data_IF_250381417134
#
_entry.id   IF_250381417134
#
_cell.length_a   1.000
_cell.length_b   1.000
_cell.length_c   1.000
_cell.angle_alpha   90.00
_cell.angle_beta   90.00
_cell.angle_gamma   90.00
#
_symmetry.space_group_name_H-M   'P 1'
#
loop_
_entity.id
_entity.type
_entity.pdbx_description
1 polymer ?
#
# COMPACT_ATOMS: atom_id res chain seq x y z
N UNK A 1 -5.30 -4.42 17.70
CA UNK A 1 -4.10 -4.82 18.20
C UNK A 1 -3.15 -5.61 17.14
N UNK A 2 -2.09 -5.80 17.79
CA UNK A 2 -0.74 -6.63 17.79
C UNK A 2 -0.74 -7.78 18.72
N UNK A 3 -0.57 -9.26 17.89
CA UNK A 3 -0.83 -10.43 18.90
C UNK A 3 0.61 -10.41 19.27
N UNK A 4 1.21 -10.82 20.66
CA UNK A 4 2.18 -11.37 21.53
C UNK A 4 2.64 -12.40 20.97
N UNK A 5 4.35 -12.75 20.49
CA UNK A 5 4.61 -13.55 19.56
C UNK A 5 4.58 -14.03 18.82
N UNK A 6 3.85 -13.12 17.91
CA UNK A 6 3.15 -13.22 16.58
C UNK A 6 4.53 -12.25 16.12
N UNK A 7 4.52 -12.70 14.50
CA UNK A 7 5.02 -11.51 13.30
C UNK A 7 4.55 -9.93 13.91
N UNK A 8 3.28 -10.02 13.72
CA UNK A 8 2.28 -8.65 13.49
C UNK A 8 2.18 -8.40 15.32
N UNK A 9 3.05 -8.50 16.09
CA UNK A 9 2.64 -8.21 17.86
C UNK A 9 2.84 -6.73 17.71
N UNK A 10 3.53 -5.80 16.58
CA UNK A 10 3.15 -4.10 16.32
C UNK A 10 2.10 -3.99 14.98
N UNK A 11 1.18 -3.49 14.87
CA UNK A 11 0.41 -2.99 13.69
C UNK A 11 0.06 -1.69 14.17
N UNK A 12 0.50 -1.30 12.53
CA UNK A 12 0.28 0.27 12.19
C UNK A 12 -0.14 0.55 10.71
N UNK A 13 -0.38 1.81 10.35
CA UNK A 13 -0.46 1.84 8.90
C UNK A 13 -1.63 1.46 8.18
N UNK A 14 -2.72 1.36 8.94
CA UNK A 14 -3.86 0.34 7.88
C UNK A 14 -3.90 1.13 6.57
N UNK A 15 -4.69 0.40 5.66
CA UNK A 15 -5.56 0.89 4.64
C UNK A 15 -6.47 -0.23 4.59
N UNK A 16 -7.77 0.43 3.75
CA UNK A 16 -8.69 -0.22 3.77
C UNK A 16 -9.41 -0.06 2.09
N UNK A 17 -10.21 -1.05 1.58
CA UNK A 17 -11.19 -1.09 0.76
C UNK A 17 -12.30 -1.60 1.22
N UNK A 18 -13.66 -0.15 1.39
CA UNK A 18 -14.62 -1.02 2.15
C UNK A 18 -15.86 -1.35 0.67
N UNK A 19 -16.46 -2.33 0.87
CA UNK A 19 -17.59 -2.44 0.04
C UNK A 19 -18.66 -2.10 0.04
N UNK A 20 -19.69 -1.46 -0.72
CA UNK A 20 -20.62 -0.87 -0.83
C UNK A 20 -22.06 -1.76 0.32
N UNK A 21 -21.62 -3.01 0.62
CA UNK A 21 -22.44 -3.87 1.47
C UNK A 21 -21.66 -3.33 2.81
N UNK A 22 -20.75 -2.53 3.03
CA UNK A 22 -20.63 -2.20 4.29
C UNK A 22 -18.90 -3.35 4.87
N UNK A 23 -19.03 -4.39 4.20
CA UNK A 23 -17.69 -5.63 4.50
C UNK A 23 -16.49 -4.56 3.87
N UNK A 24 -15.39 -4.95 4.76
CA UNK A 24 -14.51 -4.20 4.64
C UNK A 24 -12.95 -5.28 4.78
N UNK A 25 -12.38 -5.09 3.61
CA UNK A 25 -10.30 -5.42 3.60
C UNK A 25 -9.92 -4.74 4.22
N UNK A 26 -8.80 -4.93 4.91
CA UNK A 26 -8.12 -4.07 5.51
C UNK A 26 -6.73 -4.59 5.48
N UNK A 27 -5.50 -4.02 4.69
CA UNK A 27 -3.96 -3.76 4.63
C UNK A 27 -3.65 -3.04 5.79
N UNK A 28 -2.70 -3.77 6.39
CA UNK A 28 -1.88 -3.48 7.23
C UNK A 28 -0.67 -3.69 8.18
N UNK A 29 0.62 -2.74 8.07
CA UNK A 29 1.64 -3.23 8.36
C UNK A 29 1.76 -3.85 10.09
N UNK A 30 2.59 -4.74 9.78
CA UNK A 30 3.00 -6.10 10.72
C UNK A 30 4.41 -5.76 11.05
N UNK A 31 4.36 -5.78 11.96
CA UNK A 31 5.81 -6.06 12.56
C UNK A 31 6.85 -4.63 12.90
N UNK A 32 7.78 -4.89 13.22
CA UNK A 32 8.88 -3.82 13.37
C UNK A 32 10.36 -3.88 12.43
N UNK A 33 11.03 -5.41 12.50
CA UNK A 33 11.92 -5.49 11.70
C UNK A 33 12.04 -7.07 11.39
N UNK A 34 11.48 -7.72 11.00
CA UNK A 34 11.50 -7.15 9.46
C UNK A 34 9.73 -6.63 9.38
N UNK A 35 9.22 -6.01 8.46
CA UNK A 35 7.92 -5.25 8.53
C UNK A 35 7.64 -6.07 7.72
N UNK A 36 5.90 -6.54 7.27
CA UNK A 36 5.50 -7.14 6.71
C UNK A 36 4.03 -6.69 6.49
N UNK A 37 3.22 -7.02 5.58
CA UNK A 37 1.66 -6.87 5.01
C UNK A 37 1.03 -7.73 5.44
N UNK A 38 0.02 -7.65 6.37
CA UNK A 38 -1.37 -8.80 6.79
C UNK A 38 -2.63 -7.91 6.12
N UNK A 39 -3.57 -9.24 6.11
CA UNK A 39 -4.76 -8.81 5.21
C UNK A 39 -6.12 -9.49 6.97
N UNK A 40 -6.68 -8.23 6.95
CA UNK A 40 -8.05 -8.17 7.95
C UNK A 40 -9.46 -7.94 7.52
N UNK A 41 -10.38 -8.77 7.67
CA UNK A 41 -11.10 -8.61 6.96
C UNK A 41 -12.81 -7.86 8.17
N UNK A 42 -14.05 -7.24 8.25
CA UNK A 42 -14.90 -7.37 8.60
C UNK A 42 -16.13 -7.10 8.25
N UNK A 43 -17.11 -7.65 8.93
CA UNK A 43 -18.71 -6.92 8.31
C UNK A 43 -18.69 -5.46 8.09
N UNK A 44 -18.48 -5.04 8.69
CA UNK A 44 -18.34 -3.69 8.45
C UNK A 44 -17.11 -2.71 9.08
N UNK A 45 -17.22 -1.68 8.54
CA UNK A 45 -15.80 -0.97 9.08
C UNK A 45 -16.19 -0.33 10.34
N UNK A 46 -16.77 -0.57 11.64
CA UNK A 46 -16.79 -0.58 12.85
C UNK A 46 -16.07 -2.14 13.43
N UNK A 47 -15.81 -2.54 12.64
CA UNK A 47 -15.40 -4.14 13.07
C UNK A 47 -16.38 -4.68 13.78
N UNK A 48 -15.81 -5.93 14.23
CA UNK A 48 -14.20 -6.14 15.03
C UNK A 48 -13.28 -6.71 13.31
N UNK A 49 -12.26 -6.60 13.49
CA UNK A 49 -11.79 -6.95 12.32
C UNK A 49 -10.38 -8.96 12.80
N UNK A 50 -10.94 -9.10 11.49
CA UNK A 50 -10.39 -10.63 12.08
C UNK A 50 -9.50 -10.92 10.83
N UNK A 51 -8.19 -11.53 11.26
CA UNK A 51 -6.87 -11.34 10.90
C UNK A 51 -7.23 -13.09 9.52
N UNK A 52 -7.16 -12.26 7.97
CA UNK A 52 -7.32 -13.59 7.12
C UNK A 52 -6.38 -14.74 7.09
N UNK A 53 -5.10 -14.66 7.58
CA UNK A 53 -4.26 -15.52 7.89
C UNK A 53 -3.56 -15.21 9.30
N UNK A 54 -2.46 -16.19 9.47
CA UNK A 54 -1.68 -16.17 10.60
C UNK A 54 -0.35 -15.49 10.13
N UNK A 55 0.24 -15.75 8.86
CA UNK A 55 1.22 -15.60 8.12
C UNK A 55 0.92 -13.95 7.46
N UNK A 56 2.31 -13.49 6.97
CA UNK A 56 1.92 -12.49 5.82
C UNK A 56 1.33 -12.58 5.03
N UNK A 57 0.57 -11.52 4.04
CA UNK A 57 0.15 -11.83 2.96
C UNK A 57 1.04 -11.67 1.90
N UNK A 58 1.99 -11.63 1.96
CA UNK A 58 3.16 -11.98 0.78
C UNK A 58 4.84 -11.97 1.68
N UNK A 59 5.26 -12.77 1.09
CA UNK A 59 6.56 -13.24 2.21
C UNK A 59 7.99 -11.67 2.07
N UNK A 60 7.66 -10.73 0.95
CA UNK A 60 8.21 -9.67 0.85
C UNK A 60 7.98 -8.80 1.80
N UNK A 61 9.31 -7.98 2.36
CA UNK A 61 9.25 -6.78 3.22
C UNK A 61 8.67 -5.76 2.63
N UNK A 62 7.72 -5.37 3.28
CA UNK A 62 7.08 -3.94 2.46
C UNK A 62 6.48 -3.56 3.82
N UNK A 63 5.89 -2.12 4.07
CA UNK A 63 5.49 -1.42 4.38
C UNK A 63 4.71 -0.42 3.57
N UNK A 64 3.64 0.69 5.02
CA UNK A 64 3.00 1.45 4.32
C UNK A 64 1.49 1.28 3.13
N UNK A 65 1.13 -0.12 3.18
CA UNK A 65 -0.35 -0.90 2.12
C UNK A 65 -0.87 0.46 1.37
N UNK A 66 -0.73 0.47 0.05
CA UNK A 66 -2.36 0.88 0.06
C UNK A 66 -3.14 0.63 -0.98
N UNK A 67 -4.62 0.20 -0.53
CA UNK A 67 -5.18 -1.11 -1.32
C UNK A 67 -5.72 -0.18 -2.10
N UNK A 68 -6.23 -0.60 -3.31
CA UNK A 68 -7.32 -0.26 -4.43
C UNK A 68 -7.80 -1.46 -4.83
N UNK A 69 -8.91 -0.91 -6.03
CA UNK A 69 -9.39 -2.06 -6.39
C UNK A 69 -9.77 -1.04 -8.20
N UNK A 70 -9.66 -2.12 -9.30
CA UNK A 70 -9.37 -1.78 -10.60
C UNK A 70 -10.92 -2.38 -11.34
N UNK A 71 -11.39 -1.64 -12.18
CA UNK A 71 -12.67 -1.69 -13.36
C UNK A 71 -12.78 -3.01 -13.25
N UNK A 72 -12.02 -3.67 -13.15
CA UNK A 72 -12.11 -5.71 -13.49
C UNK A 72 -12.53 -6.28 -12.03
N UNK A 73 -11.99 -5.52 -10.82
CA UNK A 73 -12.43 -6.46 -9.65
C UNK A 73 -11.31 -6.46 -9.25
N UNK A 74 -10.28 -6.43 -9.18
CA UNK A 74 -8.61 -6.84 -8.77
C UNK A 74 -8.59 -6.03 -8.12
N UNK A 75 -8.05 -6.88 -6.70
CA UNK A 75 -7.43 -5.75 -5.83
C UNK A 75 -6.06 -5.81 -6.05
N UNK A 76 -5.28 -4.73 -5.46
CA UNK A 76 -4.15 -3.90 -5.76
C UNK A 76 -3.53 -3.29 -4.19
N UNK A 77 -2.00 -3.47 -4.03
CA UNK A 77 -1.19 -2.91 -2.70
C UNK A 77 0.24 -2.49 -3.34
N UNK A 78 0.03 -1.02 -3.33
CA UNK A 78 1.08 -0.74 -3.37
C UNK A 78 2.05 -0.28 -1.87
N UNK A 79 3.33 -0.43 -1.85
CA UNK A 79 3.84 -0.44 -0.56
C UNK A 79 5.13 0.57 -0.85
N UNK A 80 5.50 0.90 0.59
CA UNK A 80 6.70 1.10 0.80
C UNK A 80 7.75 -0.04 0.61
N UNK A 81 8.90 0.23 0.11
CA UNK A 81 10.00 -0.57 0.04
C UNK A 81 11.09 0.44 -0.09
N UNK A 82 11.93 -0.52 1.16
CA UNK A 82 13.38 0.12 1.60
C UNK A 82 14.28 -0.31 0.65
N UNK A 83 14.06 -1.39 -0.42
CA UNK A 83 15.05 -1.07 -1.41
C UNK A 83 14.93 -0.09 -2.73
N UNK A 84 15.35 -0.97 -3.98
CA UNK A 84 15.81 -0.12 -4.60
C UNK A 84 15.14 -0.36 -6.11
N UNK A 85 13.89 -0.54 -6.72
CA UNK A 85 13.30 0.25 -6.26
C UNK A 85 12.47 0.60 -5.01
N UNK A 86 11.55 1.49 -4.95
CA UNK A 86 11.14 1.85 -3.37
C UNK A 86 9.74 1.75 -3.04
N UNK A 87 9.24 1.56 -4.19
CA UNK A 87 7.41 1.43 -4.27
C UNK A 87 7.22 -0.21 -4.73
N UNK A 88 6.46 -0.88 -3.35
CA UNK A 88 6.23 -2.89 -4.26
C UNK A 88 4.37 -2.47 -4.63
N UNK A 89 4.59 -3.74 -5.49
CA UNK A 89 3.35 -3.96 -6.12
C UNK A 89 2.73 -5.32 -5.47
N UNK A 90 1.52 -5.43 -5.13
CA UNK A 90 0.80 -6.89 -4.74
C UNK A 90 -0.52 -6.62 -5.45
N UNK A 91 -0.88 -7.62 -6.20
CA UNK A 91 -2.52 -8.09 -6.70
C UNK A 91 -2.78 -9.14 -6.27
N UNK A 92 -4.15 -8.97 -6.35
CA UNK A 92 -5.26 -10.05 -5.69
C UNK A 92 -6.41 -10.51 -6.15
N UNK A 93 -7.13 -11.51 -6.65
CA UNK A 93 -8.32 -11.84 -7.38
C UNK A 93 -9.63 -11.83 -6.44
N UNK A 94 -9.43 -11.69 -5.20
CA UNK A 94 -10.29 -11.75 -4.06
C UNK A 94 -10.16 -11.44 -2.97
N UNK A 95 -8.91 -10.40 -2.97
CA UNK A 95 -8.65 -9.99 -1.79
C UNK A 95 -7.93 -10.54 -0.54
N UNK A 96 -8.01 -11.58 -0.84
CA UNK A 96 -7.35 -12.31 0.60
C UNK A 96 -6.29 -13.03 0.26
N UNK A 97 -6.20 -13.50 -1.11
CA UNK A 97 -4.96 -14.14 -1.03
C UNK A 97 -3.79 -13.09 -2.03
N UNK A 98 -2.78 -13.37 -1.68
CA UNK A 98 -1.90 -12.07 -2.36
C UNK A 98 -0.67 -12.44 -3.24
N UNK A 99 -0.09 -11.90 -4.36
CA UNK A 99 0.91 -12.45 -5.17
C UNK A 99 1.75 -11.40 -5.44
N UNK A 100 3.09 -10.87 -4.70
CA UNK A 100 3.82 -10.14 -4.99
C UNK A 100 4.34 -9.88 -6.37
N UNK A 101 4.71 -8.66 -7.12
CA UNK A 101 4.38 -8.28 -8.62
C UNK A 101 6.03 -8.17 -8.63
N UNK A 102 6.88 -7.37 -7.40
CA UNK A 102 7.76 -6.85 -7.58
C UNK A 102 7.82 -5.45 -7.40
N UNK A 103 8.04 -4.63 -8.50
CA UNK A 103 8.09 -3.05 -7.79
C UNK A 103 7.42 -2.10 -8.99
N UNK A 104 6.50 -1.30 -8.79
CA UNK A 104 6.14 -0.04 -9.75
C UNK A 104 6.23 1.06 -9.78
N UNK A 105 6.85 1.86 -8.57
CA UNK A 105 7.39 2.72 -8.53
C UNK A 105 8.99 3.17 -8.24
N UNK A 106 9.76 4.03 -8.33
CA UNK A 106 11.15 4.61 -7.93
C UNK A 106 10.56 5.79 -6.99
N UNK A 107 12.17 6.23 -6.39
CA UNK A 107 11.95 7.60 -5.69
C UNK A 107 11.90 8.72 -6.69
N UNK A 108 12.30 8.82 -8.02
CA UNK A 108 12.44 9.86 -9.05
C UNK A 108 10.93 10.59 -9.72
N UNK A 109 10.80 11.42 -9.68
CA UNK A 109 9.87 11.57 -10.73
C UNK A 109 9.85 12.68 -11.48
N UNK A 110 9.41 12.72 -12.74
CA UNK A 110 9.72 13.96 -13.71
C UNK A 110 8.49 14.66 -13.85
N UNK A 111 8.83 16.20 -13.61
CA UNK A 111 8.04 17.19 -14.02
C UNK A 111 7.42 17.09 -15.39
N UNK A 112 6.33 18.52 -15.54
CA UNK A 112 6.04 19.01 -17.28
C UNK A 112 7.15 19.08 -17.87
N UNK A 113 7.84 20.47 -16.77
CA UNK A 113 9.35 20.91 -17.74
C UNK A 113 10.38 19.95 -18.29
N UNK A 114 10.41 18.70 -18.01
CA UNK A 114 11.10 17.26 -17.78
C UNK A 114 12.32 17.45 -16.97
N UNK A 115 12.00 18.82 -16.29
CA UNK A 115 13.04 18.05 -14.65
C UNK A 115 12.87 17.00 -14.22
N UNK A 116 13.77 15.96 -13.17
CA UNK A 116 13.70 15.13 -12.75
C UNK A 116 13.67 15.31 -11.07
N UNK A 117 13.57 15.20 -10.39
CA UNK A 117 13.59 15.00 -8.35
C UNK A 117 13.45 13.82 -8.51
N UNK A 118 14.99 13.48 -7.65
CA UNK A 118 14.94 12.20 -7.41
C UNK A 118 14.81 12.39 -5.34
N UNK A 119 13.91 11.91 -4.82
CA UNK A 119 14.12 11.76 -3.43
C UNK A 119 14.53 11.06 -2.67
N UNK A 120 14.94 11.20 -1.08
CA UNK A 120 15.80 10.96 0.23
C UNK A 120 14.65 9.39 -0.10
N UNK A 121 13.58 10.01 0.35
CA UNK A 121 12.33 8.76 0.44
C UNK A 121 11.07 9.12 -0.13
N UNK A 122 10.57 8.01 -0.43
CA UNK A 122 8.75 8.42 -1.12
C UNK A 122 7.82 6.88 -1.09
N UNK A 123 7.00 7.65 0.49
CA UNK A 123 6.52 6.29 0.99
C UNK A 123 5.02 6.44 0.93
N UNK A 124 4.29 5.93 1.72
CA UNK A 124 2.55 6.02 1.52
C UNK A 124 2.11 6.42 0.16
N UNK A 125 1.77 4.99 -0.53
CA UNK A 125 1.48 5.17 -1.52
C UNK A 125 -0.28 5.22 -1.39
N UNK A 126 -1.27 6.07 -2.19
CA UNK A 126 -2.79 6.23 -2.48
C UNK A 126 -2.80 6.82 -3.76
N UNK A 127 -3.81 5.81 -4.03
CA UNK A 127 -4.58 5.14 -5.29
C UNK A 127 -5.32 6.35 -5.75
N UNK A 128 -5.96 7.28 -6.40
CA UNK A 128 -6.68 7.48 -6.88
C UNK A 128 -7.64 7.39 -8.02
N UNK A 129 -8.81 6.52 -8.32
CA UNK A 129 -9.04 5.59 -8.95
C UNK A 129 -10.60 7.13 -9.97
N UNK A 130 -10.67 7.04 -10.92
CA UNK A 130 -11.41 7.61 -11.83
C UNK A 130 -12.10 6.31 -12.61
N UNK A 131 -13.40 6.08 -12.61
CA UNK A 131 -14.15 5.14 -13.36
C UNK A 131 -13.82 3.77 -13.45
N UNK A 132 -13.12 3.31 -11.98
CA UNK A 132 -12.50 2.32 -11.36
C UNK A 132 -11.33 2.29 -12.36
N UNK A 133 -10.81 2.86 -12.91
CA UNK A 133 -9.00 3.04 -13.25
C UNK A 133 -7.99 4.43 -12.34
N UNK A 134 -7.25 3.41 -12.43
CA UNK A 134 -5.84 4.18 -11.25
C UNK A 134 -5.25 5.71 -12.17
N UNK A 135 -5.74 6.72 -11.90
CA UNK A 135 -5.55 7.69 -12.45
C UNK A 135 -4.22 9.08 -11.84
N UNK A 136 -4.32 8.47 -10.21
CA UNK A 136 -3.16 9.85 -9.49
C UNK A 136 -2.84 8.79 -8.68
N UNK A 137 -1.62 8.85 -8.55
CA UNK A 137 -0.41 8.11 -7.07
C UNK A 137 -0.48 9.56 -6.65
N UNK A 138 -0.52 9.42 -5.44
CA UNK A 138 -0.59 10.09 -4.01
C UNK A 138 0.92 9.45 -3.05
N UNK A 139 2.07 10.35 -3.26
CA UNK A 139 3.19 9.81 -1.87
C UNK A 139 3.52 10.86 -1.20
N UNK A 140 3.87 10.57 0.29
CA UNK A 140 4.56 11.52 1.18
C UNK A 140 5.71 10.98 0.34
N UNK A 141 6.72 12.50 0.13
CA UNK A 141 7.85 12.59 -0.03
C UNK A 141 9.11 13.27 0.50
N UNK A 142 10.09 13.29 0.88
CA UNK A 142 11.14 13.46 1.70
C UNK A 142 12.20 14.02 0.68
N UNK A 143 12.46 15.22 0.58
CA UNK A 143 13.75 15.80 -0.20
C UNK A 143 14.77 15.88 0.45
N UNK A 144 15.68 16.10 -0.95
CA UNK A 144 17.45 15.63 -0.09
C UNK A 144 17.73 17.02 1.42
N UNK A 145 17.08 18.12 0.48
CA UNK A 145 16.94 18.98 1.71
C UNK A 145 15.49 19.69 1.86
N UNK A 146 15.16 19.84 2.84
CA UNK A 146 13.46 20.64 3.39
C UNK A 146 12.83 19.60 3.90
N UNK A 147 11.16 19.97 3.92
CA UNK A 147 10.07 19.61 4.78
C UNK A 147 9.63 18.29 3.78
N UNK A 148 9.15 16.93 4.42
CA UNK A 148 8.30 16.34 4.10
C UNK A 148 6.64 16.93 3.35
N UNK A 149 6.43 17.00 1.76
CA UNK A 149 5.40 17.03 1.42
C UNK A 149 4.59 16.03 0.78
N UNK A 150 3.75 15.54 0.35
CA UNK A 150 2.96 15.02 -0.67
C UNK A 150 2.77 15.62 -2.18
N UNK A 151 3.33 14.29 -2.71
CA UNK A 151 3.52 14.62 -4.52
C UNK A 151 1.95 14.01 -4.57
N UNK A 152 1.18 14.62 -6.00
CA UNK A 152 0.27 13.67 -6.55
C UNK A 152 1.18 13.28 -8.17
N UNK A 153 1.06 12.29 -9.13
CA UNK A 153 1.49 12.06 -9.59
C UNK A 153 0.65 11.46 -10.65
N UNK A 154 0.32 11.96 -12.13
CA UNK A 154 -0.65 11.06 -13.10
C UNK A 154 -0.20 10.33 -13.55
N UNK A 155 -0.87 8.62 -13.30
CA UNK A 155 -0.62 8.00 -13.76
C UNK A 155 -1.14 7.61 -15.23
N UNK A 156 -0.19 8.00 -16.21
CA UNK A 156 -0.32 7.68 -17.86
C UNK A 156 -0.06 6.34 -18.14
N UNK A 157 -1.35 6.67 -18.87
CA UNK A 157 -0.99 4.76 -20.38
C UNK A 157 -0.39 5.53 -21.41
#
# INVERSE_FOLDING_TARGET
AGRPGKWDAFVTNPSVYIFANGTVILAYRGGWNPWHVGIAVASSWRGPFTRVSDEPAFPSIQEDPGIFRDAYGNFHILTHDFGQPTGGHAFSRNGLSWTFAGNAYGRSMTYEDGSVVTFARRERPQVLSVDGRPAYLFTGVQPQHGLSHTQVQPIVR
#
